data_IF_924297415588
#
_entry.id   IF_924297415588
#
_cell.length_a   1.000
_cell.length_b   1.000
_cell.length_c   1.000
_cell.angle_alpha   90.00
_cell.angle_beta   90.00
_cell.angle_gamma   90.00
#
_symmetry.space_group_name_H-M   'P 1'
#
loop_
_entity.id
_entity.type
_entity.pdbx_description
1 polymer ?
#
# COMPACT_ATOMS: atom_id res chain seq x y z
N UNK A 1 26.24 8.30 -2.91
CA UNK A 1 26.76 6.82 -3.83
C UNK A 1 26.49 6.16 -4.24
N UNK A 2 26.74 5.51 -5.57
CA UNK A 2 25.94 4.55 -6.62
C UNK A 2 25.39 3.55 -5.92
N UNK A 3 23.91 3.27 -5.44
CA UNK A 3 23.52 2.16 -5.22
C UNK A 3 23.19 0.95 -5.75
N UNK A 4 23.37 1.30 -6.99
CA UNK A 4 23.21 0.05 -8.13
C UNK A 4 24.00 -0.30 -8.48
N UNK A 5 24.58 -2.01 -8.51
CA UNK A 5 25.77 -2.84 -7.93
C UNK A 5 25.83 -3.36 -9.99
N UNK A 6 26.78 -2.97 -10.52
CA UNK A 6 27.52 -3.52 -11.46
C UNK A 6 27.60 -4.76 -11.86
N UNK A 7 27.54 -5.66 -12.09
CA UNK A 7 27.78 -6.88 -12.21
C UNK A 7 29.19 -7.35 -13.14
N UNK A 8 30.21 -7.81 -12.80
CA UNK A 8 31.13 -8.12 -13.78
C UNK A 8 31.15 -9.34 -13.91
N UNK A 9 30.81 -10.58 -13.48
CA UNK A 9 30.99 -12.02 -13.76
C UNK A 9 29.89 -12.54 -12.68
N UNK A 10 29.49 -14.38 -12.99
CA UNK A 10 28.64 -15.07 -12.77
C UNK A 10 28.80 -15.08 -10.93
N UNK A 11 30.16 -15.34 -10.50
CA UNK A 11 30.44 -15.85 -9.43
C UNK A 11 29.58 -14.03 -8.43
N UNK A 12 30.52 -13.22 -8.83
CA UNK A 12 29.40 -11.86 -8.30
C UNK A 12 28.20 -12.31 -7.75
N UNK A 13 27.21 -12.12 -9.01
CA UNK A 13 25.69 -12.81 -9.01
C UNK A 13 25.45 -13.47 -7.96
N UNK A 14 25.88 -14.90 -7.99
CA UNK A 14 25.72 -15.98 -6.78
C UNK A 14 26.22 -15.75 -5.85
N UNK A 15 26.85 -15.04 -5.32
CA UNK A 15 27.25 -14.81 -4.04
C UNK A 15 26.40 -13.37 -3.57
N UNK A 16 25.87 -12.64 -4.56
CA UNK A 16 24.75 -11.29 -4.20
C UNK A 16 23.20 -12.02 -4.04
N UNK A 17 23.12 -13.33 -4.39
CA UNK A 17 21.87 -14.00 -4.78
C UNK A 17 21.72 -15.13 -3.26
N UNK A 18 22.50 -15.40 -3.06
CA UNK A 18 23.29 -16.18 -1.80
C UNK A 18 22.86 -15.33 -0.86
N UNK A 19 23.56 -14.24 -0.59
CA UNK A 19 23.18 -12.87 0.48
C UNK A 19 22.16 -12.64 0.43
N UNK A 20 21.63 -12.41 -0.28
CA UNK A 20 20.08 -11.95 -0.45
C UNK A 20 18.85 -12.94 -0.12
N UNK A 21 19.38 -14.43 -0.08
CA UNK A 21 18.99 -15.23 0.38
C UNK A 21 19.23 -15.74 1.81
N UNK A 22 20.17 -15.45 2.07
CA UNK A 22 20.50 -16.00 3.92
C UNK A 22 20.55 -15.10 4.73
N UNK A 23 19.27 -14.18 4.88
CA UNK A 23 19.10 -13.52 5.70
C UNK A 23 19.09 -14.08 7.66
N UNK A 24 19.77 -13.65 8.34
CA UNK A 24 19.77 -14.41 9.88
C UNK A 24 18.79 -13.79 10.34
N UNK A 25 17.73 -12.79 10.24
CA UNK A 25 16.83 -11.95 10.87
C UNK A 25 15.74 -11.44 9.47
N UNK A 26 14.54 -11.98 9.32
CA UNK A 26 13.73 -11.19 8.56
C UNK A 26 13.76 -12.03 6.80
N UNK A 27 13.00 -11.70 6.04
CA UNK A 27 12.44 -11.83 4.65
C UNK A 27 13.98 -12.31 3.83
N UNK A 28 13.94 -12.89 3.15
CA UNK A 28 15.44 -13.16 1.63
C UNK A 28 14.93 -11.25 1.27
N UNK A 29 16.11 -10.67 1.19
CA UNK A 29 15.74 -9.37 -0.24
C UNK A 29 15.62 -9.38 -1.41
N UNK A 30 14.91 -8.99 -2.10
CA UNK A 30 14.29 -8.66 -3.23
C UNK A 30 15.77 -8.09 -4.41
N UNK A 31 16.11 -8.88 -5.02
CA UNK A 31 16.80 -8.25 -5.68
C UNK A 31 16.11 -8.00 -7.28
N UNK A 32 16.89 -6.73 -7.15
CA UNK A 32 16.00 -6.11 -8.93
C UNK A 32 17.25 -6.11 -9.57
N UNK A 33 16.99 -6.94 -10.96
CA UNK A 33 18.09 -7.03 -12.36
C UNK A 33 17.39 -6.10 -13.34
N UNK A 34 18.87 -5.22 -14.11
CA UNK A 34 18.29 -4.58 -15.39
C UNK A 34 19.52 -5.21 -16.19
N UNK A 35 18.62 -5.40 -17.00
CA UNK A 35 19.35 -6.36 -18.58
C UNK A 35 19.51 -5.22 -19.47
N UNK A 36 20.53 -4.88 -19.88
CA UNK A 36 20.73 -3.55 -20.59
C UNK A 36 21.63 -4.15 -21.30
N UNK A 37 22.69 -3.67 -22.25
CA UNK A 37 23.79 -2.81 -23.70
C UNK A 37 23.70 -2.11 -23.48
N UNK A 38 25.29 -1.02 -23.84
CA UNK A 38 25.30 -0.61 -24.23
C UNK A 38 25.10 0.62 -25.69
N UNK A 39 24.49 -0.32 -26.45
CA UNK A 39 24.43 0.54 -28.08
C UNK A 39 22.50 0.13 -27.73
N UNK A 40 22.16 -0.06 -26.21
CA UNK A 40 20.34 -0.34 -26.26
C UNK A 40 20.28 1.63 -26.12
N UNK A 41 20.00 2.55 -26.51
CA UNK A 41 18.77 3.38 -26.46
C UNK A 41 17.81 3.30 -25.40
N UNK A 42 16.77 2.71 -25.47
CA UNK A 42 15.53 2.58 -24.19
C UNK A 42 16.69 2.40 -23.21
N UNK A 43 17.43 1.35 -23.21
CA UNK A 43 18.05 1.09 -21.66
C UNK A 43 18.62 2.10 -21.15
N UNK A 44 19.41 3.56 -22.09
CA UNK A 44 20.15 4.69 -21.28
C UNK A 44 19.23 5.51 -21.07
N UNK A 45 17.77 5.61 -21.45
CA UNK A 45 16.51 6.45 -21.54
C UNK A 45 16.27 6.29 -20.24
N UNK A 46 16.39 4.70 -19.78
CA UNK A 46 15.48 4.07 -17.99
C UNK A 46 16.43 3.70 -17.21
N UNK A 47 18.00 3.97 -17.44
CA UNK A 47 18.94 4.17 -16.22
C UNK A 47 18.68 5.33 -15.16
N UNK A 48 18.51 5.84 -15.84
CA UNK A 48 17.95 7.44 -14.13
C UNK A 48 16.93 6.69 -13.30
N UNK A 49 16.17 6.37 -13.98
CA UNK A 49 15.01 5.47 -13.28
C UNK A 49 14.95 4.71 -12.24
N UNK A 50 15.88 3.49 -12.46
CA UNK A 50 16.28 2.51 -12.44
C UNK A 50 17.13 2.91 -11.19
N UNK A 51 18.53 3.87 -11.59
CA UNK A 51 18.98 4.26 -10.34
C UNK A 51 18.38 5.32 -8.90
N UNK A 52 17.49 5.94 -10.26
CA UNK A 52 16.55 6.56 -8.47
C UNK A 52 15.67 6.10 -7.82
N UNK A 53 15.37 4.48 -7.90
CA UNK A 53 14.83 3.82 -7.32
C UNK A 53 15.47 2.78 -6.77
N UNK A 54 17.30 2.63 -6.66
CA UNK A 54 17.95 2.19 -6.31
C UNK A 54 17.98 2.97 -5.05
N UNK A 55 18.11 4.18 -5.08
CA UNK A 55 18.41 5.32 -3.82
C UNK A 55 17.21 5.56 -3.08
N UNK A 56 16.20 5.28 -3.63
CA UNK A 56 15.12 5.55 -2.96
C UNK A 56 14.51 4.19 -1.89
N UNK A 57 14.79 3.31 -2.27
CA UNK A 57 14.07 1.66 -1.68
C UNK A 57 16.08 0.62 -1.56
N UNK A 58 16.58 1.36 0.05
CA UNK A 58 17.17 0.71 0.47
C UNK A 58 17.18 -0.34 1.07
N UNK A 59 16.24 -0.87 1.31
CA UNK A 59 15.41 -2.33 1.66
C UNK A 59 15.68 -3.63 0.63
N UNK A 60 15.85 -2.86 -1.23
CA UNK A 60 16.17 -4.05 -1.98
C UNK A 60 17.55 -3.71 -2.45
N UNK A 61 17.80 -4.72 -3.34
CA UNK A 61 19.42 -4.59 -3.98
C UNK A 61 19.20 -4.74 -5.58
N UNK A 62 19.56 -3.30 -6.10
CA UNK A 62 19.38 -3.18 -7.57
C UNK A 62 20.81 -3.49 -8.36
N UNK A 63 20.73 -4.15 -9.13
CA UNK A 63 22.15 -4.67 -9.96
C UNK A 63 21.74 -4.61 -11.36
N UNK A 64 23.26 -4.28 -12.05
CA UNK A 64 22.71 -4.42 -13.48
C UNK A 64 23.75 -5.06 -14.31
N UNK A 65 23.11 -6.09 -15.57
CA UNK A 65 24.04 -7.01 -16.30
C UNK A 65 24.01 -6.24 -17.49
N UNK A 66 25.21 -6.52 -17.76
CA UNK A 66 25.40 -6.10 -19.17
C UNK A 66 25.57 -7.48 -20.04
N UNK A 67 24.38 -7.12 -21.17
CA UNK A 67 24.26 -8.80 -21.67
C UNK A 67 25.13 -9.16 -22.61
N UNK A 68 26.16 -8.03 -23.01
CA UNK A 68 27.37 -8.54 -24.12
C UNK A 68 28.45 -9.13 -23.32
N UNK A 69 28.96 -9.11 -22.27
CA UNK A 69 29.45 -9.39 -21.21
C UNK A 69 29.29 -10.86 -20.25
N UNK A 70 28.15 -10.83 -19.92
CA UNK A 70 27.39 -12.21 -19.63
C UNK A 70 26.57 -12.72 -20.16
N UNK A 71 26.65 -13.14 -21.38
CA UNK A 71 25.46 -13.59 -22.00
C UNK A 71 25.27 -15.07 -21.63
N UNK A 72 25.45 -15.68 -20.59
CA UNK A 72 25.04 -16.89 -19.79
C UNK A 72 24.22 -16.63 -18.78
N UNK A 73 24.22 -15.72 -18.50
CA UNK A 73 23.31 -15.13 -17.35
C UNK A 73 21.88 -14.82 -17.84
N UNK A 74 22.31 -13.99 -19.21
CA UNK A 74 21.02 -13.47 -20.29
C UNK A 74 20.50 -14.80 -20.16
N UNK A 75 20.73 -15.87 -20.98
CA UNK A 75 20.35 -16.89 -21.17
C UNK A 75 19.99 -17.61 -20.03
N UNK A 76 20.32 -17.47 -19.10
CA UNK A 76 19.86 -18.50 -18.13
C UNK A 76 18.18 -17.70 -17.65
N UNK A 77 18.40 -16.63 -17.63
CA UNK A 77 17.28 -15.69 -17.42
C UNK A 77 16.25 -15.46 -18.63
N UNK A 78 16.51 -16.08 -19.74
CA UNK A 78 15.82 -15.79 -20.72
C UNK A 78 15.56 -14.47 -21.27
N UNK A 79 16.44 -13.67 -21.34
CA UNK A 79 16.54 -12.46 -21.70
C UNK A 79 16.31 -12.10 -23.39
N UNK A 80 15.33 -11.84 -23.97
CA UNK A 80 15.32 -11.68 -25.48
C UNK A 80 15.12 -10.25 -26.15
N UNK A 81 14.83 -9.50 -25.23
CA UNK A 81 14.57 -8.01 -25.30
C UNK A 81 15.65 -6.81 -24.37
N UNK A 82 15.27 -5.79 -24.59
CA UNK A 82 16.16 -4.58 -23.87
C UNK A 82 15.53 -3.71 -23.93
N UNK A 83 15.93 -3.08 -22.89
CA UNK A 83 16.01 -3.72 -21.16
C UNK A 83 15.10 -4.55 -21.04
N UNK A 84 15.65 -5.55 -20.38
CA UNK A 84 14.75 -6.58 -19.27
C UNK A 84 15.19 -6.44 -18.03
N UNK A 85 13.80 -6.09 -17.15
CA UNK A 85 13.62 -6.24 -15.35
C UNK A 85 13.60 -7.36 -14.93
N UNK A 86 14.36 -7.69 -14.01
CA UNK A 86 13.48 -9.16 -13.44
C UNK A 86 13.48 -9.10 -11.87
N UNK A 87 12.71 -9.49 -11.07
CA UNK A 87 12.43 -9.27 -9.65
C UNK A 87 12.28 -10.59 -8.92
N UNK A 88 13.83 -10.71 -8.19
CA UNK A 88 13.74 -12.06 -7.37
C UNK A 88 13.62 -11.50 -5.65
N UNK A 89 12.97 -12.46 -5.37
CA UNK A 89 12.77 -13.18 -3.64
C UNK A 89 13.60 -14.42 -3.44
N UNK A 90 14.67 -14.30 -3.15
CA UNK A 90 15.46 -15.61 -2.33
C UNK A 90 16.12 -16.10 -3.89
N UNK A 91 15.33 -17.14 -4.26
CA UNK A 91 15.53 -17.67 -5.70
C UNK A 91 14.20 -17.95 -6.51
N UNK A 92 13.39 -17.47 -6.20
CA UNK A 92 12.25 -17.16 -6.81
C UNK A 92 12.02 -15.79 -7.89
N UNK A 93 12.06 -16.18 -8.95
CA UNK A 93 11.23 -14.57 -10.06
C UNK A 93 9.86 -14.61 -9.31
N UNK A 94 9.88 -13.55 -8.59
CA UNK A 94 8.03 -13.06 -8.74
C UNK A 94 7.46 -11.98 -9.44
N UNK A 95 8.52 -11.26 -10.77
CA UNK A 95 8.01 -10.57 -11.64
C UNK A 95 9.29 -10.61 -13.08
N UNK A 96 8.83 -9.58 -13.84
CA UNK A 96 9.44 -9.35 -14.88
C UNK A 96 8.82 -7.63 -15.82
N UNK A 97 9.81 -7.14 -15.86
CA UNK A 97 9.39 -6.10 -16.92
C UNK A 97 9.92 -5.74 -18.30
N UNK A 98 9.42 -6.00 -19.54
CA UNK A 98 10.41 -6.08 -20.75
C UNK A 98 10.26 -4.11 -21.43
N UNK A 99 10.83 -3.85 -21.68
CA UNK A 99 11.17 -2.66 -22.56
C UNK A 99 11.19 -1.69 -21.58
N UNK A 100 11.59 -0.41 -22.27
CA UNK A 100 11.70 0.60 -20.82
C UNK A 100 9.91 1.34 -20.61
N UNK A 101 9.69 0.44 -19.93
CA UNK A 101 8.22 1.45 -19.21
C UNK A 101 8.73 1.50 -17.35
N UNK A 102 9.45 3.15 -17.59
CA UNK A 102 9.30 3.78 -16.39
C UNK A 102 8.42 3.88 -15.00
N UNK A 103 6.71 3.98 -15.46
CA UNK A 103 5.82 3.85 -14.93
C UNK A 103 5.32 2.62 -13.82
N UNK A 104 5.42 1.69 -15.01
CA UNK A 104 5.44 -0.03 -14.91
C UNK A 104 6.55 -0.41 -13.67
N UNK A 105 8.03 0.55 -13.98
CA UNK A 105 9.17 -0.21 -13.25
C UNK A 105 8.77 0.55 -11.89
N UNK A 106 8.71 1.72 -11.33
CA UNK A 106 8.07 2.85 -10.40
C UNK A 106 7.46 1.65 -9.60
N UNK A 107 5.93 1.34 -10.01
CA UNK A 107 4.68 0.76 -9.99
C UNK A 107 5.15 -0.68 -8.71
N UNK A 108 6.05 -1.34 -9.69
CA UNK A 108 6.46 -2.49 -9.62
C UNK A 108 7.42 -2.83 -8.26
N UNK A 109 8.09 -1.55 -8.39
CA UNK A 109 9.49 -1.68 -6.95
C UNK A 109 8.41 -1.30 -5.64
N UNK A 110 7.82 -0.22 -6.19
CA UNK A 110 6.73 0.05 -4.44
C UNK A 110 6.11 -1.00 -4.71
N UNK A 111 5.12 -1.80 -5.09
CA UNK A 111 4.73 -3.32 -5.18
C UNK A 111 5.55 -4.31 -3.78
N UNK A 112 6.84 -4.28 -4.39
CA UNK A 112 8.07 -5.23 -3.70
C UNK A 112 8.04 -4.35 -2.83
N UNK A 113 8.99 -3.59 -2.23
CA UNK A 113 9.44 -3.28 -1.18
C UNK A 113 8.69 -3.51 -0.33
N UNK A 114 7.28 -2.62 0.14
CA UNK A 114 6.29 -3.38 0.97
C UNK A 114 6.00 -4.80 1.57
N UNK A 115 6.14 -5.82 0.68
CA UNK A 115 6.69 -7.02 0.91
C UNK A 115 7.64 -7.70 1.61
N UNK A 116 8.73 -7.09 2.40
CA UNK A 116 9.44 -7.48 2.74
C UNK A 116 10.27 -7.06 4.30
N UNK A 117 8.77 -6.32 4.83
CA UNK A 117 8.15 -6.37 6.43
C UNK A 117 7.69 -7.17 6.85
N UNK A 118 7.48 -8.22 6.21
CA UNK A 118 6.01 -8.99 7.38
C UNK A 118 6.48 -10.17 7.54
N UNK A 119 8.17 -10.38 7.85
CA UNK A 119 8.26 -12.47 8.30
C UNK A 119 8.61 -12.33 9.96
N UNK A 120 7.06 -12.11 10.67
CA UNK A 120 7.63 -12.73 11.88
C UNK A 120 5.90 -13.52 11.99
N UNK A 121 5.85 -14.47 12.66
CA UNK A 121 5.23 -15.24 13.28
C UNK A 121 3.65 -15.87 12.33
N UNK A 122 4.26 -17.34 12.00
CA UNK A 122 3.20 -18.59 12.93
C UNK A 122 1.61 -18.63 11.93
N UNK A 123 1.42 -19.03 11.24
CA UNK A 123 -0.07 -20.00 11.53
C UNK A 123 -0.64 -20.59 10.08
N UNK A 124 -0.54 -21.86 10.11
CA UNK A 124 -1.16 -22.06 8.64
C UNK A 124 -2.43 -21.96 8.25
N UNK A 125 -3.30 -21.68 7.40
CA UNK A 125 -4.29 -22.28 7.00
C UNK A 125 -4.30 -21.95 4.96
N UNK A 126 -4.66 -22.35 4.37
CA UNK A 126 -4.89 -22.04 2.73
C UNK A 126 -6.16 -21.40 2.28
N UNK A 127 -5.90 -20.43 1.99
CA UNK A 127 -6.26 -19.68 0.34
C UNK A 127 -6.33 -18.65 0.16
N UNK A 128 -5.87 -18.39 -0.83
CA UNK A 128 -5.54 -17.03 -2.00
C UNK A 128 -5.03 -16.05 -1.18
N UNK A 129 -4.09 -15.11 -1.66
CA UNK A 129 -3.64 -13.92 -1.70
C UNK A 129 -3.79 -13.01 -0.15
N UNK A 130 -2.95 -13.64 0.33
CA UNK A 130 -3.14 -12.68 2.19
C UNK A 130 -1.60 -12.15 2.26
N UNK A 131 -1.41 -10.69 1.44
CA UNK A 131 -0.40 -9.68 1.68
C UNK A 131 -0.82 -9.39 3.17
N UNK A 132 -0.04 -9.56 4.05
CA UNK A 132 -0.27 -9.25 5.76
C UNK A 132 -0.36 -7.76 5.56
N UNK A 133 -1.56 -7.62 5.72
CA UNK A 133 -2.06 -5.88 5.65
C UNK A 133 -1.52 -5.77 7.21
N UNK A 134 -1.09 -4.34 7.40
CA UNK A 134 -1.41 -3.84 8.75
C UNK A 134 -2.57 -3.31 9.77
N UNK A 135 -2.40 -3.80 10.49
CA UNK A 135 -3.40 -3.03 11.59
C UNK A 135 -3.28 -1.52 11.72
N UNK A 136 -3.82 -0.15 11.31
CA UNK A 136 -3.32 0.79 10.93
C UNK A 136 -3.81 1.81 12.69
N UNK A 137 -4.27 0.89 13.60
CA UNK A 137 -5.10 1.55 14.84
C UNK A 137 -3.84 2.63 15.61
N UNK A 138 -2.89 2.38 15.31
CA UNK A 138 -1.74 3.25 15.82
C UNK A 138 -1.87 4.73 15.23
N UNK A 139 -1.94 4.72 14.08
CA UNK A 139 -1.67 5.61 12.93
C UNK A 139 -3.18 6.69 12.96
N UNK A 140 -3.96 6.03 13.51
CA UNK A 140 -5.49 6.63 13.98
C UNK A 140 -5.38 7.87 14.87
N UNK A 141 -5.38 9.47 14.17
CA UNK A 141 -5.48 10.38 14.79
C UNK A 141 -7.20 10.32 15.38
N UNK A 142 -7.34 9.52 16.65
CA UNK A 142 -8.40 9.37 17.50
C UNK A 142 -9.33 10.59 17.67
N UNK A 143 -8.51 11.39 18.46
CA UNK A 143 -8.84 12.97 18.99
C UNK A 143 -9.63 13.73 18.20
N UNK A 144 -9.30 13.81 16.41
CA UNK A 144 -9.40 14.09 15.74
C UNK A 144 -10.41 13.63 14.36
N UNK A 145 -11.12 12.18 15.30
CA UNK A 145 -12.20 11.26 14.57
C UNK A 145 -13.27 12.02 15.03
N UNK A 146 -14.48 12.03 14.22
CA UNK A 146 -15.85 12.38 14.16
C UNK A 146 -16.57 11.37 14.07
N UNK A 147 -17.58 11.77 14.81
CA UNK A 147 -19.07 10.48 13.57
C UNK A 147 -20.19 11.52 14.07
N UNK A 148 -21.20 11.64 12.76
CA UNK A 148 -22.28 11.94 12.59
C UNK A 148 -23.64 11.25 12.94
N UNK A 149 -24.63 11.51 14.19
CA UNK A 149 -25.80 10.76 14.45
C UNK A 149 -25.32 9.67 14.89
N UNK A 150 -24.14 9.80 15.79
CA UNK A 150 -23.66 8.45 16.89
C UNK A 150 -24.91 8.48 18.26
N UNK A 151 -24.66 7.70 18.59
CA UNK A 151 -25.51 7.90 20.44
C UNK A 151 -24.72 8.17 21.26
N UNK A 152 -25.03 8.73 22.35
CA UNK A 152 -24.21 9.52 23.09
C UNK A 152 -23.32 7.77 24.12
N UNK A 153 -23.96 7.23 24.23
CA UNK A 153 -23.56 6.20 25.06
C UNK A 153 -22.88 4.61 24.87
N UNK A 154 -22.69 4.90 22.89
CA UNK A 154 -22.27 4.04 22.07
C UNK A 154 -21.54 4.44 20.57
N UNK A 155 -20.50 5.42 21.16
CA UNK A 155 -19.93 6.66 20.08
C UNK A 155 -18.92 5.71 19.49
N UNK A 156 -18.20 6.43 18.30
CA UNK A 156 -16.97 6.38 17.68
C UNK A 156 -15.73 6.15 18.71
N UNK A 157 -16.05 7.46 19.62
CA UNK A 157 -14.94 7.46 20.27
C UNK A 157 -14.45 6.31 21.57
N UNK A 158 -15.63 5.67 21.87
CA UNK A 158 -15.64 4.57 22.89
C UNK A 158 -15.10 3.39 22.21
N UNK A 159 -15.85 3.16 20.48
CA UNK A 159 -15.38 2.12 19.69
C UNK A 159 -13.63 2.22 19.40
N UNK A 160 -13.18 3.47 19.38
CA UNK A 160 -11.76 3.47 18.64
C UNK A 160 -10.72 3.54 19.84
N UNK A 161 -11.15 4.00 21.23
CA UNK A 161 -10.34 3.96 22.43
C UNK A 161 -10.58 2.29 23.02
N UNK A 162 -11.51 1.33 22.39
CA UNK A 162 -11.73 0.15 23.45
C UNK A 162 -10.34 -0.36 22.95
N UNK A 163 -9.56 -0.77 24.22
CA UNK A 163 -8.18 -1.78 23.55
C UNK A 163 -8.44 -3.72 23.70
N UNK A 164 -9.12 -3.22 22.12
CA UNK A 164 -8.77 -5.36 21.92
C UNK A 164 -8.99 -6.47 22.32
N UNK A 165 -9.50 -6.06 23.51
CA UNK A 165 -10.00 -6.94 24.28
C UNK A 165 -11.58 -7.34 24.26
N UNK A 166 -12.51 -8.44 24.13
CA UNK A 166 -13.39 -9.00 23.60
C UNK A 166 -14.04 -8.38 24.58
N UNK A 167 -14.55 -7.36 24.92
CA UNK A 167 -15.60 -6.72 25.86
C UNK A 167 -16.95 -6.12 24.64
N UNK A 168 -17.65 -7.36 24.38
CA UNK A 168 -18.75 -7.21 24.02
C UNK A 168 -19.71 -6.07 23.89
N UNK A 169 -19.26 -5.12 25.04
CA UNK A 169 -20.56 -4.00 25.32
C UNK A 169 -19.75 -2.56 24.39
N UNK A 170 -18.57 -2.76 23.57
CA UNK A 170 -18.05 -1.50 23.06
C UNK A 170 -18.75 -1.54 21.96
N UNK A 171 -19.57 -0.76 20.96
CA UNK A 171 -19.60 -0.31 19.83
C UNK A 171 -20.46 1.09 19.67
N UNK A 172 -20.20 1.13 17.88
CA UNK A 172 -20.73 2.42 17.73
C UNK A 172 -22.47 2.10 17.17
N UNK A 173 -23.46 2.93 17.50
CA UNK A 173 -24.49 2.73 17.18
C UNK A 173 -25.02 4.12 16.83
N UNK A 174 -25.73 3.77 15.81
CA UNK A 174 -26.44 5.14 15.44
C UNK A 174 -28.16 5.77 16.12
N UNK A 175 -28.27 6.83 16.24
CA UNK A 175 -29.42 7.53 17.62
C UNK A 175 -30.58 7.95 16.47
N UNK A 176 -30.87 8.36 15.62
CA UNK A 176 -31.46 8.90 14.76
C UNK A 176 -32.16 8.43 14.04
N UNK A 177 -31.38 7.73 13.23
CA UNK A 177 -31.86 6.92 11.84
C UNK A 177 -30.72 5.86 11.61
N UNK A 178 -31.01 4.78 10.91
CA UNK A 178 -30.00 4.36 10.09
C UNK A 178 -28.51 4.69 9.48
N UNK A 179 -28.48 6.17 9.76
CA UNK A 179 -27.26 6.46 8.41
C UNK A 179 -26.24 7.21 9.74
N UNK A 180 -24.91 6.99 9.19
CA UNK A 180 -24.18 7.14 9.89
C UNK A 180 -23.13 8.04 8.93
N UNK A 181 -22.22 9.39 9.43
CA UNK A 181 -21.44 9.47 8.83
C UNK A 181 -19.59 9.37 9.59
N UNK A 182 -19.01 8.58 9.25
CA UNK A 182 -17.97 8.28 10.06
C UNK A 182 -16.60 9.22 9.83
N UNK A 183 -15.83 10.27 10.05
CA UNK A 183 -14.82 11.10 9.84
C UNK A 183 -13.32 10.14 10.34
N UNK A 184 -12.80 9.95 9.84
CA UNK A 184 -11.41 9.04 10.48
C UNK A 184 -10.13 10.06 9.58
N UNK A 185 -9.55 10.70 10.49
CA UNK A 185 -7.96 11.09 10.44
C UNK A 185 -6.88 10.19 11.31
N UNK A 186 -5.64 10.42 9.67
CA UNK A 186 -4.88 9.30 10.12
C UNK A 186 -3.54 10.36 10.32
N UNK A 187 -2.91 10.22 10.99
CA UNK A 187 -1.72 11.13 11.59
C UNK A 187 -0.45 11.21 10.66
N UNK A 188 -0.41 10.39 9.40
CA UNK A 188 0.46 10.75 8.85
C UNK A 188 -0.87 10.24 7.19
N UNK A 189 -0.21 10.24 5.71
CA UNK A 189 -0.48 9.61 4.66
C UNK A 189 -0.55 8.31 4.58
N UNK A 190 -1.23 7.54 4.48
CA UNK A 190 -1.49 5.73 4.70
C UNK A 190 -2.31 5.52 3.29
N UNK A 191 -1.80 4.46 2.38
CA UNK A 191 -2.24 3.48 1.93
C UNK A 191 -2.99 2.58 2.33
N UNK A 192 -4.09 2.49 2.03
CA UNK A 192 -5.86 1.91 2.53
C UNK A 192 -5.41 0.42 1.58
N UNK A 193 -6.20 -0.48 2.09
CA UNK A 193 -5.86 -1.67 1.11
C UNK A 193 -7.21 -2.13 1.37
N UNK A 194 -7.95 -2.68 2.88
CA UNK A 194 -8.78 -2.75 2.94
C UNK A 194 -9.37 -2.34 4.30
N UNK A 195 -10.82 -2.92 4.73
CA UNK A 195 -11.59 -2.09 5.60
C UNK A 195 -11.89 -3.25 6.30
N UNK A 196 -12.26 -3.43 7.76
CA UNK A 196 -12.89 -4.25 8.36
C UNK A 196 -13.99 -3.38 9.15
N UNK A 197 -15.39 -3.44 8.84
CA UNK A 197 -16.74 -3.16 9.22
C UNK A 197 -17.30 -4.16 10.26
N UNK A 198 -17.76 -4.63 10.78
CA UNK A 198 -18.51 -5.61 11.73
C UNK A 198 -19.18 -5.34 12.40
N UNK A 199 -20.70 -6.05 12.41
CA UNK A 199 -21.59 -5.77 13.26
C UNK A 199 -22.78 -7.22 13.30
N UNK A 200 -23.33 -6.95 14.24
CA UNK A 200 -24.43 -7.48 14.15
C UNK A 200 -25.32 -7.93 12.72
N UNK A 201 -25.75 -9.07 12.10
CA UNK A 201 -26.36 -9.81 11.14
C UNK A 201 -27.47 -8.74 10.45
N UNK A 202 -28.37 -8.50 11.10
CA UNK A 202 -30.03 -7.70 11.66
C UNK A 202 -29.69 -6.28 11.07
N UNK A 203 -28.32 -5.76 11.39
CA UNK A 203 -27.97 -3.99 11.50
C UNK A 203 -26.50 -3.52 11.86
N UNK A 204 -25.66 -4.69 11.12
CA UNK A 204 -24.63 -3.91 10.55
C UNK A 204 -25.10 -3.13 9.21
N UNK A 205 -23.77 -2.54 8.74
CA UNK A 205 -24.07 -1.60 7.32
C UNK A 205 -24.24 -2.47 6.35
N UNK A 206 -24.85 -2.29 5.25
CA UNK A 206 -24.90 -2.89 4.12
C UNK A 206 -24.09 -1.19 3.09
N UNK A 207 -25.05 -0.67 2.53
CA UNK A 207 -24.63 0.23 1.55
C UNK A 207 -23.41 1.49 1.95
N UNK A 208 -22.01 0.99 1.80
CA UNK A 208 -21.12 2.56 2.62
C UNK A 208 -20.56 3.28 0.87
N UNK A 209 -20.56 4.59 1.54
CA UNK A 209 -20.03 5.42 0.41
C UNK A 209 -18.81 5.46 0.92
N UNK A 210 -17.18 5.62 0.66
CA UNK A 210 -16.22 5.99 0.92
C UNK A 210 -15.83 6.94 0.25
N UNK A 211 -15.10 8.42 0.81
CA UNK A 211 -14.68 9.81 0.40
C UNK A 211 -13.21 9.97 1.10
N UNK A 212 -11.90 10.43 0.71
CA UNK A 212 -10.87 10.26 1.22
C UNK A 212 -11.01 11.92 0.69
N UNK A 213 -9.60 12.21 1.73
CA UNK A 213 -9.04 13.50 1.30
C UNK A 213 -9.65 14.94 1.98
N UNK A 214 -11.06 15.06 2.08
CA UNK A 214 -12.40 15.77 2.64
C UNK A 214 -11.65 16.59 3.44
N UNK A 215 -11.71 18.16 3.72
CA UNK A 215 -11.09 18.93 4.45
C UNK A 215 -11.81 19.05 6.04
N UNK A 216 -13.12 18.02 5.58
CA UNK A 216 -14.10 18.60 7.27
C UNK A 216 -14.94 17.82 7.13
N UNK A 217 -15.95 17.27 8.19
CA UNK A 217 -17.10 16.65 7.91
C UNK A 217 -18.15 16.59 7.18
N UNK A 218 -18.25 15.77 6.32
CA UNK A 218 -19.10 16.11 4.98
C UNK A 218 -20.63 16.09 5.97
N UNK A 219 -21.63 16.45 5.50
CA UNK A 219 -23.33 16.60 5.87
C UNK A 219 -23.84 15.39 5.36
N UNK A 220 -25.31 14.99 5.43
CA UNK A 220 -25.59 13.87 4.73
C UNK A 220 -26.26 14.00 3.33
N UNK A 221 -26.77 15.32 2.90
CA UNK A 221 -27.37 15.86 1.85
C UNK A 221 -26.06 15.39 0.65
N UNK A 222 -24.74 15.71 1.36
CA UNK A 222 -23.52 16.20 0.35
C UNK A 222 -23.13 14.47 0.29
N UNK A 223 -23.30 13.89 1.08
CA UNK A 223 -22.73 12.20 0.72
C UNK A 223 -23.64 11.76 0.16
N UNK A 224 -24.78 12.22 0.14
CA UNK A 224 -26.11 11.42 -0.75
C UNK A 224 -25.86 11.60 -2.05
N UNK A 225 -25.80 12.72 -2.52
CA UNK A 225 -25.28 13.13 -4.12
C UNK A 225 -23.64 13.21 -4.30
N UNK A 226 -22.93 13.02 -3.63
CA UNK A 226 -21.42 13.01 -3.93
C UNK A 226 -21.10 12.01 -4.31
N UNK A 227 -19.97 12.12 -5.57
CA UNK A 227 -19.26 10.70 -6.24
C UNK A 227 -18.34 10.46 -5.01
N UNK A 228 -18.82 9.06 -5.21
CA UNK A 228 -17.61 8.34 -3.79
C UNK A 228 -16.14 7.41 -4.22
N UNK A 229 -15.41 7.57 -3.50
CA UNK A 229 -14.08 7.17 -4.55
C UNK A 229 -14.30 6.13 -4.79
N UNK A 230 -15.04 5.02 -3.66
CA UNK A 230 -15.80 3.50 -3.53
C UNK A 230 -17.05 3.16 -3.16
N UNK A 231 -18.14 2.62 -3.78
CA UNK A 231 -19.13 2.43 -2.93
C UNK A 231 -18.89 1.10 -2.67
N UNK A 232 -19.22 0.20 -1.22
CA UNK A 232 -19.43 -1.30 -0.89
C UNK A 232 -20.54 -1.55 -0.87
N UNK A 233 -20.68 -3.06 -1.15
CA UNK A 233 -22.34 -3.23 -0.52
C UNK A 233 -21.69 -4.49 0.20
N UNK A 234 -21.59 -4.22 1.19
CA UNK A 234 -21.21 -5.48 2.31
C UNK A 234 -22.15 -6.87 2.46
N UNK A 235 -22.13 -7.54 2.79
CA UNK A 235 -22.50 -9.26 2.59
C UNK A 235 -22.22 -9.34 4.11
N UNK A 236 -22.99 -10.37 4.38
CA UNK A 236 -23.06 -11.48 5.78
C UNK A 236 -21.67 -11.80 6.16
N UNK A 237 -21.08 -12.05 4.86
CA UNK A 237 -19.95 -12.89 4.98
C UNK A 237 -18.15 -11.66 5.72
N UNK A 238 -18.97 -10.23 4.73
CA UNK A 238 -18.03 -9.59 5.60
C UNK A 238 -18.18 -8.59 6.81
N UNK A 239 -19.56 -8.37 7.04
CA UNK A 239 -19.57 -7.87 8.32
C UNK A 239 -19.59 -9.24 9.69
N UNK A 240 -18.98 -10.47 9.67
CA UNK A 240 -19.12 -11.43 11.14
C UNK A 240 -17.38 -10.97 11.58
N UNK A 241 -17.14 -11.28 12.50
CA UNK A 241 -16.13 -11.62 13.33
C UNK A 241 -15.00 -11.83 12.06
N UNK A 242 -13.78 -11.13 11.80
CA UNK A 242 -12.57 -11.16 11.04
C UNK A 242 -12.87 -11.03 9.80
N UNK A 243 -14.34 -10.69 8.72
CA UNK A 243 -14.62 -10.52 7.67
C UNK A 243 -14.03 -9.00 7.40
N UNK A 244 -13.46 -9.03 6.00
CA UNK A 244 -12.72 -8.07 5.40
C UNK A 244 -13.09 -7.34 3.81
N UNK A 245 -13.02 -6.32 3.75
CA UNK A 245 -13.67 -5.51 2.19
C UNK A 245 -13.00 -4.97 1.64
N UNK A 246 -11.81 -5.81 0.38
CA UNK A 246 -11.08 -4.96 0.15
C UNK A 246 -11.29 -3.72 -0.64
N UNK A 247 -10.85 -2.76 -0.66
CA UNK A 247 -10.13 -1.49 -1.02
C UNK A 247 -9.76 -1.47 -2.64
N UNK A 248 -10.17 -1.03 -3.39
CA UNK A 248 -9.54 -0.33 -4.84
C UNK A 248 -8.30 0.26 -4.43
N UNK A 249 -7.18 -0.46 -4.04
CA UNK A 249 -6.04 0.37 -3.38
C UNK A 249 -5.16 1.36 -4.48
N UNK A 250 -5.52 1.15 -5.75
CA UNK A 250 -4.82 2.04 -6.90
C UNK A 250 -5.32 3.62 -6.52
N UNK A 251 -7.03 3.51 -5.97
CA UNK A 251 -7.70 5.47 -5.45
C UNK A 251 -7.07 4.88 -3.95
N UNK A 252 -7.00 4.23 -3.32
CA UNK A 252 -6.66 4.81 -1.58
C UNK A 252 -5.62 4.53 -1.77
N UNK A 253 -4.51 5.37 -2.39
CA UNK A 253 -2.60 5.35 -2.61
C UNK A 253 -2.16 6.38 -1.14
N UNK A 254 -3.06 7.44 -0.58
CA UNK A 254 -2.40 8.95 -0.31
C UNK A 254 -3.49 9.29 0.50
N UNK A 255 -4.16 8.30 1.67
CA UNK A 255 -5.24 9.03 2.34
C UNK A 255 -4.77 9.50 3.68
N UNK A 256 -4.94 11.03 3.97
CA UNK A 256 -5.26 11.43 5.04
C UNK A 256 -6.33 11.47 6.16
N UNK A 257 -7.31 11.68 5.45
CA UNK A 257 -8.68 11.44 6.04
C UNK A 257 -9.82 10.47 5.22
N UNK A 258 -10.34 10.18 5.73
CA UNK A 258 -11.26 8.78 5.25
C UNK A 258 -12.98 9.06 6.17
N UNK A 259 -13.86 9.37 5.04
CA UNK A 259 -15.40 9.61 5.83
C UNK A 259 -16.00 8.22 5.19
N UNK A 260 -16.59 7.73 5.74
CA UNK A 260 -17.20 6.52 5.80
C UNK A 260 -18.76 6.67 5.68
N UNK A 261 -19.60 7.02 4.91
CA UNK A 261 -21.05 7.27 5.04
C UNK A 261 -21.95 5.65 4.76
N UNK A 262 -22.46 5.62 6.06
CA UNK A 262 -23.38 4.29 6.13
C UNK A 262 -24.54 4.88 5.46
N UNK A 263 -25.49 4.37 4.23
CA UNK A 263 -26.14 4.84 4.06
C UNK A 263 -27.76 4.19 4.71
N UNK A 264 -27.41 2.53 4.68
CA UNK A 264 -28.36 2.03 5.00
C UNK A 264 -27.71 0.76 5.40
N UNK A 265 -28.46 -0.19 6.26
CA UNK A 265 -27.96 -1.53 6.84
C UNK A 265 -28.70 -2.45 6.00
N UNK A 266 -27.92 -3.88 7.04
CA UNK A 266 -28.53 -5.02 6.07
C UNK A 266 -29.83 -5.51 5.78
N UNK A 267 -31.32 -5.09 6.99
CA UNK A 267 -32.02 -5.37 7.27
C UNK A 267 -33.33 -4.97 7.04
N UNK A 268 -32.68 -2.97 7.07
CA UNK A 268 -33.99 -2.18 6.39
C UNK A 268 -34.16 -1.50 8.40
N UNK A 269 -33.53 -2.05 9.27
CA UNK A 269 -34.03 -1.38 10.27
C UNK A 269 -33.31 0.16 10.61
N UNK A 270 -34.22 0.91 11.67
CA UNK A 270 -34.25 2.19 12.15
C UNK A 270 -32.73 2.61 12.63
N UNK A 271 -31.77 1.63 13.16
CA UNK A 271 -30.68 1.50 13.37
C UNK A 271 -29.91 1.06 12.70
N UNK A 272 -28.70 1.68 12.89
CA UNK A 272 -27.29 0.74 12.22
C UNK A 272 -26.21 0.62 13.84
N UNK A 273 -25.49 -0.71 14.08
CA UNK A 273 -24.53 -0.84 14.70
C UNK A 273 -23.32 -1.24 13.82
N UNK A 274 -21.90 -0.91 14.58
CA UNK A 274 -20.74 -1.09 14.46
C UNK A 274 -19.65 -1.64 15.47
N UNK A 275 -19.87 -3.24 15.60
CA UNK A 275 -18.64 -3.63 16.97
C UNK A 275 -17.60 -3.45 16.51
N UNK A 276 -17.12 -3.21 15.38
CA UNK A 276 -15.44 -3.17 14.95
C UNK A 276 -15.48 -2.20 13.64
N UNK A 277 -14.38 -1.55 13.96
CA UNK A 277 -14.01 -0.92 12.92
C UNK A 277 -12.44 -0.49 12.25
N UNK A 278 -12.08 -1.40 11.90
CA UNK A 278 -10.38 -1.30 11.50
C UNK A 278 -9.94 -1.23 10.19
N UNK A 279 -8.89 -0.62 9.82
CA UNK A 279 -8.21 -0.25 8.78
C UNK A 279 -7.29 -1.00 8.48
N UNK A 280 -6.86 -1.04 7.45
CA UNK A 280 -5.64 -2.39 6.82
C UNK A 280 -4.50 -1.99 5.59
N UNK A 281 -3.66 -1.81 5.55
CA UNK A 281 -2.71 -0.87 4.97
C UNK A 281 -1.55 -1.01 5.21
N UNK A 282 -0.84 0.54 4.69
CA UNK A 282 0.33 0.88 5.14
C UNK A 282 0.93 2.34 4.57
N UNK A 283 1.42 2.78 5.74
CA UNK A 283 1.91 4.06 5.91
C UNK A 283 2.98 4.81 4.11
N UNK A 284 2.29 6.10 4.09
CA UNK A 284 2.73 6.26 3.09
C UNK A 284 4.18 6.93 3.51
N UNK A 285 5.61 6.93 3.11
CA UNK A 285 6.84 7.74 3.53
C UNK A 285 6.73 9.12 2.60
N UNK A 286 6.38 10.14 3.43
CA UNK A 286 6.56 11.55 3.19
C UNK A 286 8.01 11.72 2.21
N UNK A 287 8.92 11.95 1.30
CA UNK A 287 10.01 12.49 1.56
C UNK A 287 10.20 14.00 1.36
N UNK A 288 10.77 14.41 1.89
CA UNK A 288 10.96 15.56 2.68
C UNK A 288 11.32 16.75 1.45
N UNK A 289 10.31 17.13 0.92
CA UNK A 289 10.62 18.17 -0.15
C UNK A 289 11.60 19.14 -0.30
N UNK A 290 12.11 19.72 1.11
CA UNK A 290 13.67 20.82 1.63
C UNK A 290 14.38 20.55 0.87
N UNK A 291 14.42 19.11 1.04
CA UNK A 291 16.39 18.79 0.20
C UNK A 291 16.51 18.73 -1.33
N UNK A 292 15.53 19.07 -1.99
CA UNK A 292 15.95 20.06 -3.38
C UNK A 292 15.99 21.31 -3.57
N UNK A 293 17.43 21.50 -2.56
CA UNK A 293 18.31 22.73 -3.49
C UNK A 293 18.47 22.62 -4.86
N UNK A 294 17.80 23.64 -5.56
CA UNK A 294 17.74 24.18 -6.92
C UNK A 294 18.78 24.39 -7.17
N UNK A 295 19.69 23.43 -8.29
CA UNK A 295 20.59 23.68 -8.91
C UNK A 295 21.23 24.70 -9.47
N UNK A 296 21.90 26.16 -8.99
CA UNK A 296 21.87 26.82 -9.46
C UNK A 296 22.08 26.54 -11.05
N UNK A 297 21.64 27.31 -12.13
CA UNK A 297 22.51 27.23 -13.65
C UNK A 297 23.58 27.93 -13.52
N UNK A 298 24.52 27.13 -14.21
CA UNK A 298 26.24 28.02 -14.68
C UNK A 298 25.82 28.75 -15.13
N UNK A 299 26.04 30.43 -15.09
CA UNK A 299 26.41 31.10 -16.10
C UNK A 299 26.84 31.07 -17.08
N UNK A 300 26.38 31.52 -18.50
CA UNK A 300 26.87 31.06 -19.87
C UNK A 300 27.96 30.70 -20.04
N UNK A 301 28.40 29.92 -20.63
CA UNK A 301 29.83 30.01 -22.22
C UNK A 301 29.89 30.98 -22.76
N UNK A 302 30.39 31.76 -22.65
CA UNK A 302 30.35 32.59 -23.50
C UNK A 302 30.84 32.67 -25.44
N UNK A 303 30.28 32.31 -25.86
CA UNK A 303 30.50 32.90 -27.73
C UNK A 303 30.93 34.04 -28.26
N UNK A 304 32.19 34.91 -28.04
CA UNK A 304 32.77 35.69 -28.71
C UNK A 304 34.00 34.87 -29.49
#
# INVERSE_FOLDING_TARGET
MTTVINITDKNQLEQILQEAKNVTSGPPTTVVMDFYASWCRPCSDIAPVFKELSTKYTNMKFIEIDVDKLEDVAQRYNVRSLPTFIFLRGAEQVDRITGAAPQKLRDKVQELSISELDTHEGGSHKSSLSSKQYDMDSLLSKGQCECLNEEDSHSLAQLLNSSGGNNSKTYLLSDTDEQLIIYITFSQFVRIQSIQINGPKENAPKTVKLFINQISTPDFDSCEIGEAVQTLELTEDDIKDGGITQLNFVKFQNVNTLTIFVKDNQSSTDQTRIDKLKFYGYPVNTVNMKEFQRVSGKKGEAHG
#
